data_IF_293407011436
#
_entry.id   IF_293407011436
#
_cell.length_a   1.000
_cell.length_b   1.000
_cell.length_c   1.000
_cell.angle_alpha   90.00
_cell.angle_beta   90.00
_cell.angle_gamma   90.00
#
_symmetry.space_group_name_H-M   'P 1'
#
loop_
_entity.id
_entity.type
_entity.pdbx_description
1 polymer ?
#
# COMPACT_ATOMS: atom_id res chain seq x y z
N UNK A 1 -0.83 12.73 -0.45
CA UNK A 1 -0.42 11.60 -1.04
C UNK A 1 0.51 11.03 -0.17
N UNK A 2 0.27 9.97 -0.50
CA UNK A 2 1.02 8.97 0.39
C UNK A 2 2.66 8.66 0.02
N UNK A 3 3.02 9.19 -1.15
CA UNK A 3 4.10 8.80 -1.59
C UNK A 3 5.42 8.65 -0.73
N UNK A 4 6.30 7.62 -0.95
CA UNK A 4 7.67 7.93 -0.44
C UNK A 4 8.59 7.79 -0.96
N UNK A 5 9.86 8.11 -0.36
CA UNK A 5 11.26 8.21 -1.13
C UNK A 5 11.70 7.00 -1.11
N UNK A 6 11.03 5.80 -0.74
CA UNK A 6 11.38 4.09 -0.43
C UNK A 6 12.56 3.77 -1.93
N UNK A 7 12.88 2.96 -1.91
CA UNK A 7 14.11 3.03 -3.14
C UNK A 7 13.31 1.37 -3.33
N UNK A 8 12.81 0.74 -4.37
CA UNK A 8 11.97 -1.07 -4.96
C UNK A 8 13.12 -1.73 -3.82
N UNK A 9 14.30 -1.36 -3.65
CA UNK A 9 14.98 -2.74 -2.77
C UNK A 9 14.90 -2.54 -1.30
N UNK A 10 14.73 -1.30 -0.51
CA UNK A 10 14.48 -1.27 0.61
C UNK A 10 13.42 -1.89 0.68
N UNK A 11 12.04 -1.41 -0.40
CA UNK A 11 10.81 -2.64 0.19
C UNK A 11 10.81 -3.75 -0.05
N UNK A 12 11.43 -4.40 -0.93
CA UNK A 12 12.33 -5.93 -0.47
C UNK A 12 12.49 -6.36 0.66
N UNK A 13 13.41 -5.40 1.45
CA UNK A 13 13.78 -6.07 2.85
C UNK A 13 12.94 -6.51 4.15
N UNK A 14 11.63 -5.37 3.37
CA UNK A 14 10.34 -4.97 4.85
C UNK A 14 9.72 -6.46 5.08
N UNK A 15 9.16 -6.39 6.10
CA UNK A 15 7.95 -8.21 6.56
C UNK A 15 6.99 -8.00 5.90
N UNK A 16 7.11 -8.88 4.76
CA UNK A 16 5.56 -9.10 3.88
C UNK A 16 4.55 -9.61 5.14
N UNK A 17 3.41 -8.74 4.82
CA UNK A 17 2.14 -8.79 5.08
C UNK A 17 1.07 -9.68 4.58
N UNK A 18 0.57 -11.07 4.97
CA UNK A 18 -0.65 -11.59 3.96
C UNK A 18 -1.41 -10.84 3.52
N UNK A 19 -1.45 -10.88 2.22
CA UNK A 19 -2.49 -9.82 1.64
C UNK A 19 -3.01 -11.10 0.29
N UNK A 20 -4.15 -10.63 -0.80
CA UNK A 20 -5.10 -11.13 -1.78
C UNK A 20 -3.70 -11.34 -2.73
N UNK A 21 -3.83 -12.07 -3.97
CA UNK A 21 -2.87 -12.20 -4.67
C UNK A 21 -2.89 -11.02 -5.78
N UNK A 22 -2.05 -10.13 -5.80
CA UNK A 22 -2.34 -8.88 -6.90
C UNK A 22 -1.66 -7.67 -5.96
N UNK A 23 -1.86 -7.95 -5.08
CA UNK A 23 -0.95 -6.62 -3.24
C UNK A 23 0.01 -7.60 -2.80
N UNK A 24 0.74 -6.31 -2.04
CA UNK A 24 2.08 -6.44 -1.70
C UNK A 24 2.10 -5.80 -0.37
N UNK A 25 1.35 -6.07 0.67
CA UNK A 25 1.21 -5.45 1.78
C UNK A 25 2.91 -5.55 2.57
N UNK A 26 3.25 -4.55 2.81
CA UNK A 26 4.73 -4.26 4.24
C UNK A 26 4.80 -3.97 4.87
N UNK A 27 5.52 -4.12 6.03
CA UNK A 27 5.67 -3.16 7.03
C UNK A 27 6.60 -2.83 7.36
N UNK A 28 7.29 -1.98 8.12
CA UNK A 28 8.55 -1.57 8.29
C UNK A 28 8.49 -0.35 9.55
N UNK A 29 9.78 -0.33 10.68
CA UNK A 29 9.30 0.13 11.64
C UNK A 29 7.79 0.67 12.28
N UNK A 30 6.83 0.04 12.34
CA UNK A 30 5.70 0.23 12.84
C UNK A 30 4.59 1.24 11.45
N UNK A 31 5.33 0.84 10.17
CA UNK A 31 4.08 1.89 9.36
C UNK A 31 4.18 0.72 8.66
N UNK A 32 2.87 0.89 7.37
CA UNK A 32 2.65 -0.38 6.50
C UNK A 32 2.92 0.27 5.01
N UNK A 33 3.45 -0.22 3.93
CA UNK A 33 3.43 0.30 2.51
C UNK A 33 2.54 -0.72 1.47
N UNK A 34 2.71 -0.15 0.20
CA UNK A 34 2.04 -0.80 -0.61
C UNK A 34 2.94 -0.50 -2.03
N UNK A 35 2.70 -0.77 -3.02
CA UNK A 35 3.43 -0.35 -4.26
C UNK A 35 2.06 -0.14 -4.96
N UNK A 36 2.46 0.95 -6.05
CA UNK A 36 1.40 0.63 -7.43
C UNK A 36 2.15 0.80 -8.69
N UNK A 37 2.08 0.36 -10.08
CA UNK A 37 2.80 0.64 -11.29
C UNK A 37 1.90 1.83 -11.81
N UNK A 38 2.84 2.71 -12.09
CA UNK A 38 1.84 3.29 -12.98
C UNK A 38 3.22 4.02 -14.51
N UNK A 39 1.80 3.96 -15.45
CA UNK A 39 2.60 4.90 -16.74
C UNK A 39 2.76 3.86 -18.05
N UNK A 40 3.44 4.27 -19.10
CA UNK A 40 3.58 3.31 -19.94
C UNK A 40 4.72 2.38 -19.55
N UNK A 41 5.85 3.09 -18.57
CA UNK A 41 7.03 2.39 -18.30
C UNK A 41 6.98 1.70 -17.38
N UNK A 42 5.76 1.24 -17.06
CA UNK A 42 5.54 0.04 -15.41
C UNK A 42 6.11 0.53 -14.47
N UNK A 43 6.67 2.18 -14.45
CA UNK A 43 7.05 2.51 -13.22
C UNK A 43 6.37 2.58 -11.50
N UNK A 44 7.19 1.70 -10.99
CA UNK A 44 6.47 1.34 -9.39
C UNK A 44 7.29 2.30 -8.54
N UNK A 45 6.18 2.35 -7.64
CA UNK A 45 6.29 3.72 -6.77
C UNK A 45 5.35 3.25 -4.91
N UNK A 46 6.72 3.64 -4.59
CA UNK A 46 6.02 2.99 -2.67
C UNK A 46 5.31 4.01 -2.22
N UNK A 47 4.07 3.32 -1.62
CA UNK A 47 3.09 4.33 -1.32
C UNK A 47 2.86 4.17 0.28
N UNK A 48 3.05 4.75 1.58
CA UNK A 48 2.30 4.59 2.94
C UNK A 48 1.23 4.39 3.04
N UNK A 49 1.01 3.42 3.31
CA UNK A 49 -0.61 3.34 3.92
C UNK A 49 -1.00 3.75 5.33
N UNK A 50 -1.45 4.54 5.98
CA UNK A 50 -2.03 5.31 6.82
C UNK A 50 -2.31 3.66 7.85
N UNK A 51 -1.90 4.07 9.13
CA UNK A 51 -2.24 2.99 9.85
C UNK A 51 -3.54 2.66 10.27
N UNK A 52 -4.89 3.77 10.26
CA UNK A 52 -5.61 3.40 10.77
C UNK A 52 -6.80 2.70 9.72
N UNK A 53 -6.15 3.22 8.16
CA UNK A 53 -6.86 2.47 6.98
C UNK A 53 -6.36 1.16 7.62
N UNK A 54 -4.96 0.57 7.67
CA UNK A 54 -5.03 -0.81 7.30
C UNK A 54 -4.97 -1.48 8.62
N UNK A 55 -5.48 -0.73 9.59
CA UNK A 55 -6.35 -1.42 10.99
C UNK A 55 -7.93 -1.96 10.30
N UNK A 56 -8.55 -0.60 9.73
CA UNK A 56 -9.68 -1.06 8.99
C UNK A 56 -10.00 -1.96 8.02
N UNK A 57 -8.72 -2.15 7.49
CA UNK A 57 -8.40 -3.25 6.62
C UNK A 57 -8.25 -4.72 7.84
N UNK A 58 -7.49 -5.04 8.23
CA UNK A 58 -7.64 -6.07 9.62
C UNK A 58 -8.51 -6.23 9.70
N UNK A 59 -9.97 -5.43 10.30
CA UNK A 59 -10.76 -5.62 10.58
C UNK A 59 -12.22 -6.13 9.83
N UNK A 60 -11.67 -6.17 8.86
CA UNK A 60 -12.77 -6.68 8.08
C UNK A 60 -13.59 -5.53 7.42
N UNK A 61 -13.10 -4.09 7.55
CA UNK A 61 -14.14 -3.16 7.12
C UNK A 61 -13.87 -2.71 6.45
N UNK A 62 -12.95 -2.80 5.79
CA UNK A 62 -12.22 -2.25 4.23
C UNK A 62 -11.60 -3.00 3.89
N UNK A 63 -11.45 -3.36 2.23
CA UNK A 63 -10.66 -5.04 1.45
C UNK A 63 -9.74 -3.76 0.83
N UNK A 64 -8.58 -4.97 0.73
CA UNK A 64 -7.40 -4.72 0.26
C UNK A 64 -7.64 -3.67 -1.10
N UNK A 65 -8.02 -4.02 -1.62
CA UNK A 65 -8.61 -2.50 -2.88
C UNK A 65 -8.55 -1.12 -2.86
N UNK A 66 -9.38 -1.06 -1.73
CA UNK A 66 -9.84 0.49 -0.69
C UNK A 66 -8.53 0.92 -0.22
N UNK A 67 -8.03 -0.35 0.38
CA UNK A 67 -6.85 0.63 1.14
C UNK A 67 -5.76 0.87 0.23
N UNK A 68 -5.05 0.18 -0.59
CA UNK A 68 -4.69 0.14 -1.65
C UNK A 68 -5.16 1.77 -2.42
N UNK A 69 -6.14 1.56 -2.88
CA UNK A 69 -6.67 2.82 -3.66
C UNK A 69 -6.32 3.95 -3.00
N UNK A 70 -6.67 3.96 -1.52
CA UNK A 70 -6.60 5.27 -0.58
C UNK A 70 -5.53 5.58 -0.85
N UNK A 71 -4.41 4.50 -0.30
CA UNK A 71 -2.58 5.08 -0.22
C UNK A 71 -2.37 5.82 -1.55
N UNK A 72 -2.53 5.28 -2.71
CA UNK A 72 -2.24 5.46 -3.98
C UNK A 72 -2.97 7.05 -4.52
N UNK A 73 -4.00 7.60 -3.91
CA UNK A 73 -5.15 8.59 -4.73
C UNK A 73 -5.19 9.35 -3.26
N UNK A 74 -5.05 9.17 -2.18
CA UNK A 74 -5.64 9.78 -1.01
C UNK A 74 -6.98 10.15 -0.90
N UNK A 75 -7.80 9.25 -1.45
CA UNK A 75 -9.36 9.28 -1.27
C UNK A 75 -9.67 8.02 -1.69
N UNK A 76 -10.66 7.83 -0.91
CA UNK A 76 -11.45 6.66 -1.26
C UNK A 76 -12.34 6.50 -2.46
N UNK A 77 -12.00 4.63 -3.05
CA UNK A 77 -12.64 4.56 -4.16
C UNK A 77 -14.32 4.62 -4.21
N UNK A 78 -14.69 5.50 -4.95
CA UNK A 78 -16.12 5.92 -4.83
C UNK A 78 -16.69 4.68 -6.18
N UNK A 79 -17.33 3.61 -5.70
CA UNK A 79 -17.81 2.47 -6.35
C UNK A 79 -19.38 3.04 -6.85
#
# INVERSE_FOLDING_TARGET
MSLTKITWEEFDTFDKIESPKGYDFRRHEGKYYTFGEFGVASVRRIFEINPSDFNEYLLGRRTAREIDFKAQNDCWPTT
#
